data_IF_943103248648
#
_entry.id   IF_943103248648
#
_cell.length_a   1.000
_cell.length_b   1.000
_cell.length_c   1.000
_cell.angle_alpha   90.00
_cell.angle_beta   90.00
_cell.angle_gamma   90.00
#
_symmetry.space_group_name_H-M   'P 1'
#
loop_
_entity.id
_entity.type
_entity.pdbx_description
1 polymer ?
#
# COMPACT_ATOMS: atom_id res chain seq x y z
N UNK A 1 17.30 2.57 1.98
CA UNK A 1 18.61 1.88 1.38
C UNK A 1 19.59 1.04 2.36
N UNK A 2 19.85 1.65 3.54
CA UNK A 2 20.47 1.36 4.23
C UNK A 2 20.09 -0.45 4.98
N UNK A 3 18.78 -0.82 5.46
CA UNK A 3 17.90 -1.90 5.66
C UNK A 3 17.90 -2.90 4.92
N UNK A 4 18.12 -2.29 3.61
CA UNK A 4 17.90 -3.76 2.54
C UNK A 4 19.36 -4.14 2.14
N UNK A 5 20.60 -3.17 2.56
CA UNK A 5 22.03 -3.52 2.43
C UNK A 5 22.33 -4.67 3.42
N UNK A 6 21.88 -4.21 4.80
CA UNK A 6 21.59 -5.23 5.88
C UNK A 6 21.63 -6.86 5.49
N UNK A 7 20.20 -6.74 5.26
CA UNK A 7 19.41 -7.65 4.75
C UNK A 7 20.74 -8.87 3.78
N UNK A 8 20.90 -8.28 2.75
CA UNK A 8 21.35 -8.74 1.56
C UNK A 8 22.96 -8.96 1.93
N UNK A 9 23.42 -8.57 2.99
CA UNK A 9 24.66 -8.66 3.71
C UNK A 9 24.20 -10.08 4.46
N UNK A 10 23.45 -9.58 5.48
CA UNK A 10 22.72 -11.08 6.14
C UNK A 10 22.89 -12.32 5.41
N UNK A 11 22.48 -12.63 4.40
CA UNK A 11 22.14 -13.61 3.34
C UNK A 11 24.25 -14.14 2.85
N UNK A 12 24.56 -12.53 2.21
CA UNK A 12 25.97 -12.95 2.16
C UNK A 12 26.66 -14.06 3.06
N UNK A 13 26.35 -13.33 4.62
CA UNK A 13 27.32 -13.70 5.61
C UNK A 13 26.99 -15.41 6.33
N UNK A 14 25.94 -15.45 6.08
CA UNK A 14 25.13 -16.34 7.17
C UNK A 14 24.35 -17.71 6.42
N UNK A 15 23.86 -17.42 5.07
CA UNK A 15 23.45 -18.18 4.43
C UNK A 15 21.87 -18.26 4.64
N UNK A 16 21.17 -17.39 5.02
CA UNK A 16 20.09 -17.34 5.50
C UNK A 16 19.32 -16.26 5.50
N UNK A 17 17.96 -16.20 5.48
CA UNK A 17 16.98 -15.01 5.28
C UNK A 17 16.39 -14.40 6.55
N UNK A 18 17.24 -13.14 6.97
CA UNK A 18 17.20 -12.37 7.76
C UNK A 18 15.40 -11.82 8.29
N UNK A 19 14.84 -11.73 7.23
CA UNK A 19 12.91 -11.25 7.32
C UNK A 19 12.46 -12.55 8.16
N UNK A 20 12.67 -14.33 7.37
CA UNK A 20 12.18 -15.34 7.96
C UNK A 20 12.94 -15.32 9.33
N UNK A 21 14.18 -15.00 9.50
CA UNK A 21 14.70 -15.39 10.66
C UNK A 21 14.37 -14.54 12.06
N UNK A 22 14.27 -12.82 12.29
CA UNK A 22 13.36 -11.98 12.36
C UNK A 22 11.76 -12.69 13.12
N UNK A 23 10.84 -13.12 11.68
CA UNK A 23 9.66 -14.04 12.60
C UNK A 23 9.54 -14.46 12.84
N UNK A 24 10.48 -15.44 12.77
CA UNK A 24 10.77 -16.84 13.42
C UNK A 24 11.11 -16.32 15.33
N UNK A 25 11.78 -15.18 15.57
CA UNK A 25 12.54 -15.00 17.02
C UNK A 25 11.57 -13.72 17.62
N UNK A 26 11.19 -13.31 16.99
CA UNK A 26 9.98 -12.10 17.44
C UNK A 26 8.49 -12.61 17.27
N UNK A 27 8.13 -11.55 18.48
CA UNK A 27 6.51 -12.32 18.28
C UNK A 27 5.39 -10.50 18.77
N UNK A 28 4.34 -10.62 17.98
CA UNK A 28 3.32 -9.69 18.11
C UNK A 28 3.77 -8.31 17.74
N UNK A 29 3.44 -6.94 19.02
CA UNK A 29 3.46 -5.82 17.98
C UNK A 29 5.02 -5.57 17.66
N UNK A 30 5.62 -6.44 18.02
CA UNK A 30 7.36 -6.18 17.97
C UNK A 30 7.85 -6.52 16.81
N UNK A 31 7.26 -7.72 16.42
CA UNK A 31 7.60 -8.73 15.34
C UNK A 31 6.73 -7.64 14.06
N UNK A 32 5.65 -7.22 13.57
CA UNK A 32 5.06 -6.44 12.80
C UNK A 32 5.95 -5.43 12.64
N UNK A 33 6.05 -4.41 13.16
CA UNK A 33 6.73 -3.47 13.64
C UNK A 33 8.22 -3.61 12.57
N UNK A 34 9.04 -4.77 13.18
CA UNK A 34 10.72 -4.50 12.64
C UNK A 34 10.31 -5.84 11.17
N UNK A 35 9.72 -6.17 11.05
CA UNK A 35 8.87 -7.05 9.87
C UNK A 35 8.69 -5.85 8.67
N UNK A 36 7.72 -4.90 8.80
CA UNK A 36 7.22 -3.97 8.65
C UNK A 36 8.82 -2.99 7.86
N UNK A 37 9.33 -2.75 8.66
CA UNK A 37 10.41 -1.79 8.53
C UNK A 37 11.37 -2.36 7.53
N UNK A 38 11.43 -3.59 6.91
CA UNK A 38 12.20 -4.39 6.48
C UNK A 38 11.63 -4.41 4.69
N UNK A 39 10.55 -3.67 4.78
CA UNK A 39 9.73 -3.98 3.73
C UNK A 39 10.72 -2.55 2.77
N UNK A 40 10.06 -2.09 1.22
CA UNK A 40 10.20 -0.97 0.72
C UNK A 40 8.90 -0.72 1.40
N UNK A 41 8.89 1.37 1.21
CA UNK A 41 7.71 1.85 1.51
C UNK A 41 6.34 1.14 0.38
N UNK A 42 6.55 1.37 -0.81
CA UNK A 42 5.42 1.09 -1.73
C UNK A 42 5.02 -0.55 -1.53
N UNK A 43 5.93 -1.44 -1.33
CA UNK A 43 5.56 -2.92 -0.70
C UNK A 43 5.02 -3.40 0.45
N UNK A 44 4.81 -2.13 1.53
CA UNK A 44 4.64 -2.14 2.62
C UNK A 44 3.56 -1.37 2.69
N UNK A 45 3.00 -0.57 1.86
CA UNK A 45 1.18 -0.27 1.36
C UNK A 45 0.48 -1.39 0.67
N UNK A 46 1.59 -2.00 -0.87
CA UNK A 46 0.39 -3.14 -0.84
C UNK A 46 0.05 -4.17 0.18
N UNK A 47 1.04 -4.23 0.93
CA UNK A 47 0.89 -5.45 2.32
C UNK A 47 -0.35 -5.11 3.31
N UNK A 48 -0.66 -3.79 3.35
CA UNK A 48 -1.43 -3.38 4.72
C UNK A 48 -2.86 -3.03 3.81
N UNK A 49 -2.51 -2.83 2.16
CA UNK A 49 -3.95 -2.81 1.55
C UNK A 49 -4.42 -4.24 1.76
N UNK A 50 -3.80 -4.93 1.15
CA UNK A 50 -4.29 -6.63 1.26
C UNK A 50 -4.34 -7.34 2.75
N UNK A 51 -4.06 -7.03 3.72
CA UNK A 51 -4.31 -7.34 5.01
C UNK A 51 -5.83 -6.67 5.19
N UNK A 52 -5.88 -5.01 4.87
CA UNK A 52 -7.30 -4.34 4.85
C UNK A 52 -8.45 -5.05 4.32
N UNK A 53 -8.16 -5.73 2.93
CA UNK A 53 -9.10 -6.44 2.19
C UNK A 53 -9.52 -7.68 2.81
N UNK A 54 -8.14 -8.67 3.07
CA UNK A 54 -8.35 -9.92 3.58
C UNK A 54 -9.26 -10.30 4.85
N UNK A 55 -9.14 -9.11 6.01
CA UNK A 55 -9.81 -8.96 7.85
C UNK A 55 -11.35 -9.43 7.30
N UNK A 56 -11.29 -9.89 8.45
CA UNK A 56 -13.22 -9.98 9.12
C UNK A 56 -12.98 -8.76 9.41
N UNK A 57 -14.18 -8.08 8.73
CA UNK A 57 -14.66 -6.55 9.08
C UNK A 57 -13.59 -5.71 7.64
N UNK A 58 -14.21 -5.08 7.18
CA UNK A 58 -12.79 -4.01 6.22
C UNK A 58 -12.57 -2.85 6.99
N UNK A 59 -11.49 -2.82 7.11
CA UNK A 59 -10.03 -1.70 7.65
C UNK A 59 -10.31 -0.63 7.20
N UNK A 60 -12.04 -0.09 6.46
CA UNK A 60 -11.64 1.21 5.88
C UNK A 60 -10.96 2.28 6.04
N UNK A 61 -10.74 2.45 7.22
CA UNK A 61 -9.47 3.36 7.47
C UNK A 61 -8.15 3.12 6.53
N UNK A 62 -7.62 2.41 6.87
CA UNK A 62 -6.00 1.94 6.17
C UNK A 62 -6.18 2.11 3.72
N UNK A 63 -7.85 1.60 3.72
CA UNK A 63 -7.52 2.00 2.48
C UNK A 63 -7.69 3.23 2.40
N UNK A 64 -8.13 3.98 3.13
CA UNK A 64 -8.68 5.66 2.94
C UNK A 64 -7.19 6.40 3.00
N UNK A 65 -6.49 5.82 4.21
CA UNK A 65 -5.14 6.44 4.40
C UNK A 65 -4.27 6.50 3.73
N UNK A 66 -4.14 5.17 2.96
CA UNK A 66 -3.34 4.93 1.93
C UNK A 66 -3.69 5.54 0.53
N UNK A 67 -4.92 5.51 0.06
CA UNK A 67 -5.09 5.83 -1.26
C UNK A 67 -5.09 7.03 -1.49
N UNK A 68 -5.70 7.71 -0.36
CA UNK A 68 -6.03 9.73 -0.08
C UNK A 68 -4.49 10.24 0.01
N UNK A 69 -3.54 8.98 0.74
CA UNK A 69 -2.43 10.29 0.87
C UNK A 69 -1.26 10.24 -0.12
N UNK A 70 -0.57 8.79 -0.90
CA UNK A 70 -0.16 8.35 -2.10
C UNK A 70 -0.04 9.29 -3.41
N UNK A 71 1.07 10.13 -3.69
CA UNK A 71 0.83 10.41 -4.95
C UNK A 71 0.35 9.53 -6.25
N UNK A 72 -0.17 10.33 -7.32
CA UNK A 72 -0.13 9.01 -8.29
C UNK A 72 0.66 7.91 -8.81
N UNK A 73 2.06 8.38 -8.93
CA UNK A 73 3.20 7.42 -8.95
C UNK A 73 3.51 6.74 -7.86
N UNK A 74 3.16 6.68 -6.49
CA UNK A 74 3.16 6.01 -5.70
C UNK A 74 2.11 4.79 -5.67
N UNK A 75 0.73 5.72 -6.01
CA UNK A 75 -0.16 4.41 -6.21
C UNK A 75 0.01 3.26 -7.56
N UNK A 76 0.45 3.91 -8.41
CA UNK A 76 0.81 3.24 -9.40
C UNK A 76 2.28 2.16 -9.41
N UNK A 77 3.04 2.32 -8.31
CA UNK A 77 4.04 1.50 -7.82
C UNK A 77 3.43 0.31 -6.94
N UNK A 78 2.53 0.86 -6.04
CA UNK A 78 1.56 -0.18 -5.32
C UNK A 78 0.47 -0.83 -5.99
N UNK A 79 0.20 -0.84 -6.72
CA UNK A 79 -0.49 -1.55 -7.86
C UNK A 79 0.32 -2.57 -8.40
N UNK A 80 1.65 -2.58 -9.20
CA UNK A 80 2.21 -3.40 -9.53
C UNK A 80 2.67 -4.28 -8.69
N UNK A 81 3.43 -3.84 -7.47
CA UNK A 81 4.18 -4.78 -6.49
C UNK A 81 2.27 -5.46 -6.11
N UNK A 82 1.77 -5.25 -5.77
CA UNK A 82 0.33 -5.98 -4.87
C UNK A 82 0.07 -7.11 -6.23
N UNK A 83 0.04 -6.53 -7.54
CA UNK A 83 -0.33 -8.05 -8.47
C UNK A 83 0.79 -8.78 -9.11
N UNK A 84 2.54 -7.99 -8.65
CA UNK A 84 3.26 -9.55 -8.92
C UNK A 84 3.29 -10.45 -7.16
N UNK A 85 2.92 -9.79 -6.24
CA UNK A 85 2.99 -10.61 -5.08
C UNK A 85 1.51 -11.20 -4.59
N UNK A 86 0.77 -10.86 -5.03
CA UNK A 86 -0.94 -11.68 -4.60
C UNK A 86 -1.49 -12.67 -5.94
N UNK A 87 -0.91 -11.90 -7.21
CA UNK A 87 -1.35 -12.92 -8.43
C UNK A 87 -3.18 -12.22 -8.91
N UNK A 88 -3.53 -11.24 -8.09
CA UNK A 88 -4.66 -10.50 -8.34
C UNK A 88 -4.80 -9.20 -8.25
N UNK A 89 -5.37 -8.12 -9.04
CA UNK A 89 -4.77 -7.20 -9.26
C UNK A 89 -5.96 -6.22 -8.21
N UNK A 90 -5.07 -5.21 -7.42
CA UNK A 90 -5.47 -4.52 -6.81
C UNK A 90 -7.12 -3.99 -6.59
N UNK A 91 -7.22 -3.52 -7.91
CA UNK A 91 -9.13 -2.61 -8.14
C UNK A 91 -9.67 -4.05 -8.13
N UNK A 92 -9.52 -5.44 -8.58
CA UNK A 92 -10.11 -6.23 -8.08
C UNK A 92 -10.36 -6.75 -7.28
N UNK A 93 -9.12 -7.17 -5.93
CA UNK A 93 -9.79 -7.34 -4.58
C UNK A 93 -10.18 -5.93 -4.02
N UNK A 94 -10.24 -4.84 -4.17
CA UNK A 94 -11.32 -3.96 -3.40
C UNK A 94 -12.19 -4.12 -3.75
N UNK A 95 -12.49 -4.26 -5.38
CA UNK A 95 -14.27 -4.74 -5.83
C UNK A 95 -14.74 -5.76 -5.23
N UNK A 96 -13.92 -7.15 -5.29
CA UNK A 96 -14.20 -7.94 -4.20
C UNK A 96 -14.83 -7.90 -2.63
N UNK A 97 -14.12 -7.00 -2.20
CA UNK A 97 -14.56 -7.00 -0.54
C UNK A 97 -15.63 -5.76 -0.23
N UNK A 98 -15.19 -4.45 -1.11
CA UNK A 98 -16.17 -3.15 -1.31
C UNK A 98 -17.50 -3.07 -1.86
N UNK A 99 -18.54 -2.34 -1.84
CA UNK A 99 -19.74 -2.03 -2.73
C UNK A 99 -20.19 -0.81 -2.32
N UNK A 100 -20.98 -0.35 -3.64
CA UNK A 100 -21.84 1.06 -3.31
C UNK A 100 -20.68 2.26 -3.20
N UNK A 101 -21.26 3.34 -3.12
CA UNK A 101 -20.54 4.77 -3.23
C UNK A 101 -19.03 4.37 -3.10
N UNK A 102 -18.74 3.23 -1.69
CA UNK A 102 -17.16 3.43 -1.46
C UNK A 102 -16.46 2.94 -2.16
N UNK A 103 -16.51 1.47 -3.04
CA UNK A 103 -16.26 0.94 -3.76
C UNK A 103 -15.81 1.68 -5.11
N UNK A 104 -16.74 2.45 -5.12
CA UNK A 104 -16.10 3.56 -6.74
C UNK A 104 -15.14 4.78 -6.50
N UNK A 105 -15.28 5.35 -4.80
CA UNK A 105 -14.40 5.91 -4.55
C UNK A 105 -12.66 5.38 -4.67
N UNK A 106 -12.88 4.22 -3.62
CA UNK A 106 -11.45 3.60 -4.00
C UNK A 106 -11.02 3.07 -5.37
N UNK A 107 -11.65 2.70 -6.14
CA UNK A 107 -11.55 2.62 -7.66
C UNK A 107 -10.80 3.43 -8.44
N UNK A 108 -11.56 4.73 -8.43
CA UNK A 108 -11.33 6.13 -8.75
C UNK A 108 -9.99 6.76 -8.03
N UNK A 109 -9.71 6.58 -6.77
CA UNK A 109 -8.30 6.54 -6.27
C UNK A 109 -7.36 6.10 -6.99
N UNK A 110 -7.22 4.40 -7.17
CA UNK A 110 -6.49 3.90 -8.00
C UNK A 110 -6.19 3.77 -8.82
N UNK A 111 -7.16 4.63 -9.86
CA UNK A 111 -6.72 5.12 -11.17
C UNK A 111 -5.21 6.37 -11.44
N UNK A 112 -5.03 6.85 -10.03
CA UNK A 112 -3.59 7.49 -10.16
C UNK A 112 -3.23 8.53 -11.13
N UNK A 113 -4.93 9.31 -11.37
CA UNK A 113 -4.73 10.03 -11.46
C UNK A 113 -5.16 11.15 -11.87
N UNK A 114 -4.99 11.83 -10.39
CA UNK A 114 -5.43 13.14 -9.56
C UNK A 114 -4.39 14.22 -9.94
N UNK A 115 -5.19 15.20 -10.36
CA UNK A 115 -4.96 16.66 -10.83
C UNK A 115 -3.42 17.18 -10.06
N UNK A 116 -2.56 16.48 -10.47
CA UNK A 116 -0.66 16.90 -9.41
C UNK A 116 -0.72 18.14 -10.00
N UNK A 117 -0.81 18.88 -10.41
CA UNK A 117 0.33 19.68 -10.89
C UNK A 117 -0.62 21.16 -11.57
N UNK A 118 -1.34 21.97 -10.74
CA UNK A 118 -1.84 22.90 -11.20
C UNK A 118 -2.26 24.29 -9.90
N UNK A 119 -1.17 25.02 -9.36
CA UNK A 119 -1.46 26.06 -8.38
C UNK A 119 -2.77 26.62 -9.47
N UNK A 120 -3.49 26.60 -10.39
CA UNK A 120 -3.84 27.38 -11.16
C UNK A 120 -5.78 27.01 -10.63
N UNK A 121 -6.63 27.31 -9.94
CA UNK A 121 -7.69 27.18 -9.65
C UNK A 121 -8.55 27.85 -10.92
N UNK A 122 -9.77 26.98 -11.62
CA UNK A 122 -10.64 27.33 -12.36
C UNK A 122 -11.75 27.83 -11.46
N UNK A 123 -11.63 29.21 -11.57
CA UNK A 123 -12.61 29.93 -10.57
C UNK A 123 -14.31 29.68 -10.67
N UNK A 124 -14.17 29.33 -12.37
CA UNK A 124 -15.49 28.82 -12.87
C UNK A 124 -15.69 27.36 -12.37
N UNK A 125 -15.48 26.40 -12.21
CA UNK A 125 -15.57 24.94 -11.44
C UNK A 125 -15.67 25.19 -10.37
N UNK A 126 -14.79 25.93 -9.24
CA UNK A 126 -14.53 26.34 -8.01
C UNK A 126 -15.98 26.74 -7.38
N UNK A 127 -16.94 27.79 -7.87
CA UNK A 127 -17.80 28.12 -7.56
C UNK A 127 -19.56 27.17 -7.88
N UNK A 128 -19.29 26.07 -8.90
CA UNK A 128 -20.45 25.15 -9.15
C UNK A 128 -20.68 23.92 -7.75
N UNK A 129 -19.54 24.05 -7.06
CA UNK A 129 -19.31 22.95 -5.78
C UNK A 129 -19.86 23.62 -4.94
N UNK A 130 -19.89 24.63 -4.48
CA UNK A 130 -19.93 25.52 -3.25
C UNK A 130 -21.77 25.31 -2.74
#
# INVERSE_FOLDING_TARGET
MHLFQVAQQYITLYGKDLIHKLKKELHGDLEDVIVGLMETPPMYDAIQLHKAIDGIGTKNKVLIEILCSRTNAEIWAIKNLYEEKYGESLEDAVKGDTSGHFERLLVSLLQGNRDDQSYYVDGEKAKEVS
#
